data_IF_308144926825
#
_entry.id   IF_308144926825
#
_cell.length_a   1.000
_cell.length_b   1.000
_cell.length_c   1.000
_cell.angle_alpha   90.00
_cell.angle_beta   90.00
_cell.angle_gamma   90.00
#
_symmetry.space_group_name_H-M   'P 1'
#
loop_
_entity.id
_entity.type
_entity.pdbx_description
1 polymer ?
#
# COMPACT_ATOMS: atom_id res chain seq x y z
N UNK A 1 -10.97 8.29 -4.11
CA UNK A 1 -10.72 7.75 -2.47
C UNK A 1 -9.61 7.00 -2.64
N UNK A 2 -9.06 6.99 -1.69
CA UNK A 2 -7.56 7.01 -2.09
C UNK A 2 -7.31 5.30 -1.16
N UNK A 3 -6.55 4.40 -1.81
CA UNK A 3 -5.97 3.23 -0.75
C UNK A 3 -4.24 2.97 -1.21
N UNK A 4 -4.07 1.93 -0.58
CA UNK A 4 -2.39 1.52 -0.70
C UNK A 4 -2.77 0.05 -1.18
N UNK A 5 -1.82 -0.47 -2.31
CA UNK A 5 -1.76 -1.62 -3.19
C UNK A 5 -0.60 -2.15 -3.26
N UNK A 6 -0.46 -3.64 -3.41
CA UNK A 6 0.85 -4.39 -3.77
C UNK A 6 1.34 -4.53 -5.03
N UNK A 7 2.46 -4.05 -5.12
CA UNK A 7 2.69 -4.34 -6.66
C UNK A 7 2.37 -5.41 -7.57
N UNK A 8 2.98 -6.28 -6.54
CA UNK A 8 1.69 -7.71 -7.27
C UNK A 8 1.03 -7.60 -7.38
N UNK A 9 -0.59 -7.06 -6.81
CA UNK A 9 -1.82 -6.86 -7.23
C UNK A 9 -1.88 -5.80 -8.09
N UNK A 10 -1.16 -5.14 -8.47
CA UNK A 10 -1.38 -3.94 -9.84
C UNK A 10 -0.96 -4.66 -11.03
N UNK A 11 -0.13 -5.45 -11.01
CA UNK A 11 0.62 -6.19 -11.63
C UNK A 11 -0.30 -7.33 -12.68
N UNK A 12 -0.69 -8.00 -11.67
CA UNK A 12 -1.87 -9.09 -11.96
C UNK A 12 -3.26 -8.56 -12.89
N UNK A 13 -3.86 -7.08 -12.20
CA UNK A 13 -4.75 -6.36 -12.87
C UNK A 13 -4.36 -5.30 -14.04
N UNK A 14 -2.85 -5.53 -14.89
CA UNK A 14 -2.24 -4.47 -15.68
C UNK A 14 -2.19 -3.47 -15.22
N UNK A 15 -2.15 -2.55 -14.16
CA UNK A 15 -2.28 -0.90 -13.95
C UNK A 15 -0.37 -0.97 -13.97
N UNK A 16 -0.04 -2.13 -13.36
CA UNK A 16 1.31 -1.56 -13.52
C UNK A 16 2.56 -3.33 -14.26
N UNK A 17 3.62 -2.48 -14.88
CA UNK A 17 4.42 -3.42 -15.09
C UNK A 17 5.18 -4.35 -14.14
N UNK A 18 5.31 -5.58 -14.21
CA UNK A 18 5.81 -6.66 -13.60
C UNK A 18 7.11 -7.35 -14.24
N UNK A 19 7.88 -7.38 -13.73
CA UNK A 19 9.04 -8.38 -14.73
C UNK A 19 9.27 -9.52 -14.49
N UNK A 20 8.38 -10.58 -13.79
CA UNK A 20 8.37 -11.83 -12.98
C UNK A 20 7.33 -12.43 -13.27
N UNK A 21 7.61 -13.33 -13.79
CA UNK A 21 6.59 -14.69 -14.09
C UNK A 21 5.70 -15.33 -13.15
N UNK A 22 6.01 -14.71 -11.35
CA UNK A 22 5.50 -15.47 -10.71
C UNK A 22 4.07 -14.43 -10.93
N UNK A 23 2.49 -15.37 -10.96
CA UNK A 23 1.59 -14.38 -10.63
C UNK A 23 1.22 -14.51 -9.53
N UNK A 24 1.46 -13.24 -8.68
CA UNK A 24 0.10 -13.39 -7.41
C UNK A 24 -1.39 -13.69 -7.76
N UNK A 25 -1.63 -14.76 -6.50
CA UNK A 25 -2.99 -15.13 -6.13
C UNK A 25 -3.83 -14.43 -5.58
N UNK A 26 -3.20 -13.69 -4.54
CA UNK A 26 -3.59 -12.85 -3.42
C UNK A 26 -3.29 -11.76 -3.87
N UNK A 27 -4.95 -10.56 -3.46
CA UNK A 27 -5.07 -9.11 -3.73
C UNK A 27 -4.40 -8.90 -2.17
N UNK A 28 -3.50 -7.61 -1.88
CA UNK A 28 -3.63 -6.78 -1.05
C UNK A 28 -3.23 -5.32 -1.22
N UNK A 29 -4.55 -5.42 -0.57
CA UNK A 29 -5.17 -3.76 -0.04
C UNK A 29 -5.03 -3.39 1.13
N UNK A 30 -4.42 -2.14 1.32
CA UNK A 30 -4.00 -1.19 2.68
C UNK A 30 -5.35 -0.09 2.38
N UNK A 31 -5.44 -0.09 3.48
CA UNK A 31 -6.96 1.63 3.95
C UNK A 31 -5.79 2.45 3.79
N UNK A 32 -5.89 4.02 3.61
CA UNK A 32 -4.85 4.74 3.51
C UNK A 32 -5.76 6.37 3.58
N UNK A 33 -5.13 6.84 4.05
CA UNK A 33 -5.52 8.29 4.85
C UNK A 33 -4.32 9.07 5.19
N UNK A 34 -4.05 10.51 4.36
CA UNK A 34 -2.87 11.00 4.59
C UNK A 34 -2.40 11.60 5.85
N UNK A 35 -2.84 11.62 6.98
CA UNK A 35 -3.31 11.83 7.96
C UNK A 35 -2.51 10.89 8.89
N UNK A 36 -2.55 9.38 8.69
CA UNK A 36 -2.43 8.13 8.37
C UNK A 36 -3.74 7.84 9.44
N UNK A 37 -3.76 6.24 10.40
CA UNK A 37 -4.10 5.28 11.13
C UNK A 37 -4.78 5.78 11.98
N UNK A 38 -5.63 6.15 13.22
CA UNK A 38 -5.64 6.58 14.31
C UNK A 38 -5.23 5.71 15.21
N UNK A 39 -4.90 4.55 15.06
CA UNK A 39 -4.11 3.24 15.76
C UNK A 39 -2.59 3.73 16.61
N UNK A 40 -2.44 3.60 17.38
CA UNK A 40 -0.99 3.87 18.42
C UNK A 40 -0.19 3.06 18.26
N UNK A 41 -0.12 2.14 17.38
CA UNK A 41 0.88 0.79 17.38
C UNK A 41 2.69 1.36 17.24
N UNK A 42 3.41 1.11 18.02
CA UNK A 42 4.55 2.06 18.14
C UNK A 42 5.47 1.88 16.96
N UNK A 43 5.39 0.19 16.16
CA UNK A 43 5.82 -0.26 15.12
C UNK A 43 5.38 0.17 14.01
N UNK A 44 4.10 0.53 13.61
CA UNK A 44 3.52 0.96 12.22
C UNK A 44 3.91 1.97 11.79
N UNK A 45 4.34 2.14 10.36
CA UNK A 45 4.32 3.06 9.56
C UNK A 45 2.99 4.19 9.20
N UNK A 46 2.03 3.48 8.95
CA UNK A 46 0.67 3.79 8.76
C UNK A 46 0.01 4.63 10.13
N UNK A 47 0.90 4.63 11.36
CA UNK A 47 -0.04 5.07 12.62
C UNK A 47 0.65 6.58 12.55
N UNK A 48 -0.14 7.50 12.76
CA UNK A 48 -0.39 8.92 12.94
C UNK A 48 0.70 9.91 13.63
N UNK A 49 0.93 8.76 14.45
CA UNK A 49 1.68 9.10 15.43
C UNK A 49 3.00 8.66 15.62
N UNK A 50 3.17 7.40 14.75
CA UNK A 50 4.56 7.02 14.00
C UNK A 50 5.46 8.13 13.26
N UNK A 51 6.56 8.67 13.50
CA UNK A 51 7.56 9.57 12.44
C UNK A 51 7.98 8.91 11.26
N UNK A 52 7.84 7.49 10.96
CA UNK A 52 8.48 6.62 9.57
C UNK A 52 7.48 7.05 8.29
N UNK A 53 7.93 7.49 7.42
CA UNK A 53 7.91 7.79 5.98
C UNK A 53 6.24 6.84 5.93
N UNK A 54 4.91 7.01 5.36
CA UNK A 54 3.56 6.71 5.44
C UNK A 54 3.87 6.62 4.05
N UNK A 55 4.72 6.51 3.34
CA UNK A 55 4.62 5.38 1.69
C UNK A 55 5.05 3.90 2.12
N UNK A 56 5.79 3.29 3.25
CA UNK A 56 6.19 2.14 3.77
C UNK A 56 5.09 1.61 4.28
N UNK A 57 5.12 0.00 4.27
CA UNK A 57 4.72 -1.00 5.11
C UNK A 57 5.74 -1.86 5.22
N UNK A 58 6.36 -1.90 6.77
CA UNK A 58 8.00 -3.12 7.00
C UNK A 58 8.87 -1.96 5.92
N UNK A 59 9.17 -2.59 4.62
CA UNK A 59 10.24 -1.95 4.11
C UNK A 59 10.34 -1.37 2.32
N UNK A 60 9.39 -1.80 2.13
CA UNK A 60 8.48 -1.43 0.83
C UNK A 60 7.36 -0.91 0.68
N UNK A 61 7.73 -0.15 -0.63
CA UNK A 61 6.59 1.36 -0.97
C UNK A 61 5.37 0.40 -1.41
N UNK A 62 4.43 1.09 -0.54
CA UNK A 62 3.16 0.84 -1.37
C UNK A 62 2.20 1.81 -2.20
N UNK A 63 2.25 1.66 -3.86
CA UNK A 63 1.58 2.85 -3.99
C UNK A 63 0.21 2.88 -3.95
N UNK A 64 0.10 4.24 -3.99
CA UNK A 64 -1.25 5.18 -3.55
C UNK A 64 -2.31 5.34 -4.97
N UNK A 65 -3.37 4.29 -5.03
CA UNK A 65 -4.28 4.51 -5.93
C UNK A 65 -5.21 5.06 -5.46
N UNK A 66 -6.15 5.78 -6.61
CA UNK A 66 -7.69 6.45 -6.58
C UNK A 66 -8.45 5.73 -6.92
N UNK A 67 -9.60 5.31 -6.15
CA UNK A 67 -10.24 3.99 -6.33
C UNK A 67 -11.74 4.95 -7.43
N UNK A 68 -11.62 6.37 -7.34
CA UNK A 68 -13.19 7.08 -8.34
C UNK A 68 -12.24 7.44 -9.78
N UNK A 69 -11.07 6.64 -10.43
CA UNK A 69 -10.99 7.21 -11.61
C UNK A 69 -10.94 5.84 -12.46
#
# INVERSE_FOLDING_TARGET
>A
MYIRVSYGTLSILGLQYYPSNVKPNIAYIMQYDPQGCLGKCSFCSQSRYYKANKEFLSRIVWPKMDLNT
#
